data_IF_553687418993
#
_entry.id   IF_553687418993
#
_cell.length_a   1.000
_cell.length_b   1.000
_cell.length_c   1.000
_cell.angle_alpha   90.00
_cell.angle_beta   90.00
_cell.angle_gamma   90.00
#
_symmetry.space_group_name_H-M   'P 1'
#
loop_
_entity.id
_entity.type
_entity.pdbx_description
1 polymer ?
#
# COMPACT_ATOMS: atom_id res chain seq x y z
N UNK A 1 0.25 -39.29 -23.07
CA UNK A 1 1.89 -39.15 -21.84
C UNK A 1 1.59 -38.14 -21.44
N UNK A 2 1.25 -38.54 -19.93
CA UNK A 2 0.93 -37.87 -18.56
C UNK A 2 2.26 -37.31 -17.99
N UNK A 3 2.38 -35.59 -18.04
CA UNK A 3 3.30 -35.17 -17.61
C UNK A 3 3.08 -35.38 -15.90
N UNK A 4 4.26 -35.41 -15.46
CA UNK A 4 4.51 -35.74 -14.03
C UNK A 4 4.20 -34.66 -13.16
N UNK A 5 3.59 -34.49 -12.22
CA UNK A 5 3.13 -33.65 -10.74
C UNK A 5 4.37 -33.66 -10.67
N UNK A 6 5.44 -34.23 -10.51
CA UNK A 6 7.06 -33.71 -9.88
C UNK A 6 7.41 -32.67 -10.58
N UNK A 7 6.94 -32.07 -11.87
CA UNK A 7 7.65 -31.39 -12.23
C UNK A 7 7.11 -29.90 -11.84
N UNK A 8 5.94 -29.75 -11.24
CA UNK A 8 5.43 -28.85 -10.90
C UNK A 8 5.68 -28.19 -9.09
N UNK A 9 6.49 -29.18 -8.35
CA UNK A 9 7.27 -28.72 -7.17
C UNK A 9 8.41 -28.07 -7.05
N UNK A 10 8.80 -28.17 -8.23
CA UNK A 10 10.53 -27.78 -8.37
C UNK A 10 10.41 -26.30 -9.27
N UNK A 11 9.32 -25.94 -9.94
CA UNK A 11 9.07 -24.08 -10.02
C UNK A 11 8.25 -23.08 -8.66
N UNK A 12 7.88 -23.86 -7.62
CA UNK A 12 7.85 -23.39 -6.70
C UNK A 12 8.64 -22.57 -5.76
N UNK A 13 10.17 -22.24 -6.48
CA UNK A 13 10.71 -21.25 -6.47
C UNK A 13 9.58 -19.84 -6.11
N UNK A 14 8.72 -19.96 -4.63
CA UNK A 14 7.91 -18.45 -4.34
C UNK A 14 9.25 -17.75 -4.21
N UNK A 15 9.11 -17.02 -5.60
CA UNK A 15 9.58 -15.43 -5.70
C UNK A 15 8.30 -14.93 -5.01
N UNK A 16 9.09 -14.59 -3.71
CA UNK A 16 8.36 -13.84 -3.11
C UNK A 16 8.17 -12.50 -3.55
N UNK A 17 6.64 -11.70 -3.66
CA UNK A 17 6.30 -11.39 -4.63
C UNK A 17 6.80 -10.15 -4.18
N UNK A 18 7.30 -9.19 -4.42
CA UNK A 18 8.13 -8.56 -4.34
C UNK A 18 7.07 -6.84 -3.19
N UNK A 19 7.17 -6.54 -2.27
CA UNK A 19 6.62 -5.91 -1.35
C UNK A 19 6.33 -4.70 -2.35
N UNK A 20 5.92 -3.77 -2.60
CA UNK A 20 5.68 -2.53 -3.35
C UNK A 20 5.86 -1.45 -2.26
N UNK A 21 6.90 -1.72 -1.73
CA UNK A 21 7.66 -0.95 -0.51
C UNK A 21 7.98 0.88 -0.47
N UNK A 22 8.59 1.41 0.26
CA UNK A 22 8.73 2.63 0.38
C UNK A 22 10.19 2.87 -0.92
N UNK A 23 10.88 1.47 -0.40
CA UNK A 23 12.31 1.21 -0.81
C UNK A 23 12.67 1.23 -2.12
N UNK A 24 11.35 0.16 -2.48
CA UNK A 24 11.26 -0.16 -3.96
C UNK A 24 10.76 0.90 -4.91
N UNK A 25 9.66 1.64 -4.11
CA UNK A 25 8.70 2.46 -4.93
C UNK A 25 9.42 4.32 -4.95
N UNK A 26 10.34 4.41 -3.99
CA UNK A 26 10.45 5.43 -4.23
C UNK A 26 12.34 5.59 -5.18
N UNK A 27 12.64 4.57 -5.17
CA UNK A 27 13.81 4.20 -5.84
C UNK A 27 13.58 4.20 -7.39
N UNK A 28 12.66 3.83 -8.29
CA UNK A 28 12.39 3.64 -9.27
C UNK A 28 11.28 4.69 -9.70
N UNK A 29 10.91 4.90 -10.93
CA UNK A 29 10.12 5.91 -11.42
C UNK A 29 8.67 4.68 -12.00
N UNK A 30 8.13 4.19 -10.77
CA UNK A 30 6.92 3.16 -11.49
C UNK A 30 6.28 3.59 -11.55
N UNK A 31 4.80 3.09 -12.94
CA UNK A 31 3.82 4.13 -13.04
C UNK A 31 2.61 3.44 -12.52
N UNK A 32 3.07 2.00 -12.36
CA UNK A 32 1.93 0.72 -11.78
C UNK A 32 1.72 1.53 -10.53
N UNK A 33 0.73 0.88 -9.95
CA UNK A 33 0.50 0.09 -8.13
C UNK A 33 1.50 0.74 -6.92
N UNK A 34 2.06 1.60 -6.88
CA UNK A 34 2.95 2.05 -5.91
C UNK A 34 2.88 3.37 -4.63
N UNK A 35 4.05 3.03 -3.39
CA UNK A 35 3.95 3.80 -2.80
C UNK A 35 4.22 5.45 -2.73
N UNK A 36 2.92 6.07 -2.75
CA UNK A 36 3.27 7.54 -3.20
C UNK A 36 4.05 8.31 -2.06
N UNK A 37 4.77 9.47 -1.83
CA UNK A 37 5.19 9.94 -0.62
C UNK A 37 4.16 11.24 -0.16
N UNK A 38 3.49 11.38 0.58
CA UNK A 38 2.46 12.46 0.82
C UNK A 38 2.64 12.71 2.55
N UNK A 39 3.61 14.06 2.70
CA UNK A 39 3.26 15.05 4.33
C UNK A 39 2.35 15.39 4.43
N UNK A 40 1.53 15.04 4.92
CA UNK A 40 0.49 15.66 5.98
C UNK A 40 1.01 16.04 7.34
N UNK A 41 0.44 17.65 6.95
CA UNK A 41 0.46 18.70 8.00
C UNK A 41 -0.52 18.85 9.03
N UNK A 42 -1.10 18.26 10.14
CA UNK A 42 -1.87 18.37 11.10
C UNK A 42 -2.86 19.75 11.49
N UNK A 43 -2.17 20.52 11.16
CA UNK A 43 -2.69 21.79 11.48
C UNK A 43 -3.17 22.58 9.89
N UNK A 44 -2.34 22.36 8.99
CA UNK A 44 -2.89 22.94 7.62
C UNK A 44 -3.86 22.28 7.11
N UNK A 45 -3.46 20.69 7.27
CA UNK A 45 -4.21 19.94 6.10
C UNK A 45 -5.89 19.21 6.51
N UNK A 46 -5.79 19.17 8.29
CA UNK A 46 -6.49 18.25 8.77
C UNK A 46 -6.95 19.16 9.74
N UNK A 47 -6.37 20.50 10.07
CA UNK A 47 -7.13 21.69 11.03
C UNK A 47 -6.76 20.68 12.42
N UNK A 48 -6.23 19.79 12.65
CA UNK A 48 -6.45 19.29 13.76
C UNK A 48 -5.27 20.42 15.15
N UNK A 49 -5.53 20.83 15.62
CA UNK A 49 -4.76 21.52 16.92
C UNK A 49 -4.71 20.99 18.48
N UNK A 50 -5.34 19.86 18.56
CA UNK A 50 -4.94 18.89 19.66
C UNK A 50 -3.82 18.00 19.93
N UNK A 51 -3.15 17.48 18.56
CA UNK A 51 -1.74 17.13 18.68
C UNK A 51 -0.78 18.38 18.59
N UNK A 52 0.27 18.05 19.56
CA UNK A 52 1.18 19.16 19.74
C UNK A 52 2.43 18.66 18.58
N UNK A 53 2.69 17.15 19.03
CA UNK A 53 4.37 16.71 18.36
C UNK A 53 3.74 15.71 17.90
N UNK A 54 4.54 15.21 16.50
CA UNK A 54 5.13 16.03 15.50
C UNK A 54 3.67 17.09 15.10
N UNK A 55 4.62 17.78 14.35
CA UNK A 55 3.07 19.05 13.16
C UNK A 55 2.50 18.17 12.43
N UNK A 56 3.53 17.44 11.81
CA UNK A 56 3.03 16.34 10.78
C UNK A 56 3.83 15.08 10.50
N UNK A 57 3.69 14.62 9.62
CA UNK A 57 4.26 13.24 9.43
C UNK A 57 3.86 12.66 7.83
N UNK A 58 5.21 11.62 7.58
CA UNK A 58 5.04 11.05 5.83
C UNK A 58 3.97 9.93 6.35
N UNK A 59 2.90 10.64 5.61
CA UNK A 59 2.09 9.08 5.67
C UNK A 59 1.96 8.38 4.75
N UNK A 60 2.69 8.66 3.71
CA UNK A 60 2.34 8.40 2.36
C UNK A 60 1.18 7.76 1.21
N UNK A 61 1.10 7.11 0.21
CA UNK A 61 -0.31 6.88 -0.23
C UNK A 61 -0.34 6.09 -1.08
N UNK A 62 -1.05 5.06 -1.31
CA UNK A 62 -1.03 3.88 -2.83
C UNK A 62 -1.45 4.68 -4.08
N UNK A 63 -0.89 4.38 -4.92
CA UNK A 63 -1.59 4.95 -6.36
C UNK A 63 -0.61 4.58 -7.45
N UNK A 64 -1.49 4.07 -8.52
CA UNK A 64 -1.05 3.77 -9.81
C UNK A 64 -2.54 2.59 -10.58
N UNK A 65 -2.43 2.21 -11.38
CA UNK A 65 -2.81 0.74 -12.31
C UNK A 65 -2.84 0.00 -11.52
N UNK A 66 -3.42 -1.24 -11.44
CA UNK A 66 -3.11 -2.53 -11.37
C UNK A 66 -3.06 -3.45 -13.03
N UNK A 67 -2.25 -3.26 -13.31
CA UNK A 67 -1.90 -4.49 -14.84
C UNK A 67 -1.86 -6.15 -14.08
N UNK A 68 -2.56 -6.78 -15.20
CA UNK A 68 -2.40 -8.11 -14.70
C UNK A 68 -1.14 -8.71 -14.16
N UNK A 69 -1.27 -9.46 -13.41
CA UNK A 69 -0.22 -9.76 -12.23
C UNK A 69 0.91 -8.95 -11.33
N UNK A 70 0.29 -7.83 -11.21
CA UNK A 70 0.48 -6.43 -10.83
C UNK A 70 0.56 -6.39 -9.11
N UNK A 71 1.42 -7.64 -8.24
CA UNK A 71 0.84 -7.26 -7.21
C UNK A 71 -0.31 -7.50 -6.44
N UNK A 72 -0.78 -8.36 -7.58
CA UNK A 72 -2.36 -9.01 -7.41
C UNK A 72 -2.48 -10.01 -6.08
N UNK A 73 -3.36 -9.16 -4.89
CA UNK A 73 -3.25 -10.43 -3.45
C UNK A 73 -4.36 -11.86 -4.34
N UNK A 74 -5.20 -11.64 -4.46
CA UNK A 74 -6.19 -12.97 -4.40
C UNK A 74 -6.41 -13.42 -5.75
N UNK A 75 -6.54 -14.15 -6.04
CA UNK A 75 -7.43 -15.20 -7.32
C UNK A 75 -8.26 -14.32 -8.16
N UNK A 76 -9.14 -13.94 -7.34
CA UNK A 76 -10.53 -12.72 -7.65
C UNK A 76 -9.31 -11.31 -8.49
N UNK A 77 -8.44 -10.26 -7.77
CA UNK A 77 -8.24 -9.48 -8.56
C UNK A 77 -7.21 -9.86 -9.84
N UNK A 78 -6.47 -11.11 -9.76
CA UNK A 78 -5.62 -11.27 -10.98
C UNK A 78 -6.78 -11.69 -12.29
N UNK A 79 -7.94 -11.89 -11.86
CA UNK A 79 -8.98 -12.52 -12.94
C UNK A 79 -9.45 -11.27 -13.19
N UNK A 80 -9.95 -10.27 -12.34
CA UNK A 80 -10.32 -8.79 -12.80
C UNK A 80 -8.95 -8.02 -13.32
N UNK A 81 -7.94 -7.66 -13.40
CA UNK A 81 -6.78 -7.58 -13.73
C UNK A 81 -6.68 -7.68 -15.22
N UNK A 82 -7.33 -9.01 -15.34
CA UNK A 82 -6.96 -9.73 -16.90
C UNK A 82 -7.85 -9.43 -17.46
N UNK A 83 -9.44 -9.26 -17.11
CA UNK A 83 -10.71 -9.13 -17.28
C UNK A 83 -10.95 -7.66 -18.00
N UNK A 84 -10.11 -6.71 -17.17
CA UNK A 84 -10.13 -5.26 -17.51
C UNK A 84 -8.95 -4.84 -18.77
N UNK A 85 -8.02 -5.82 -18.64
CA UNK A 85 -7.04 -5.85 -19.60
C UNK A 85 -7.65 -5.74 -21.47
N UNK A 86 -8.78 -7.28 -21.34
CA UNK A 86 -9.53 -7.57 -22.47
C UNK A 86 -11.01 -6.46 -22.40
N UNK A 87 -11.03 -5.77 -21.58
CA UNK A 87 -12.43 -4.83 -21.86
C UNK A 87 -12.18 -4.26 -20.88
N UNK A 88 -11.36 -2.36 -21.22
CA UNK A 88 -11.40 -1.70 -20.56
C UNK A 88 -12.66 -0.61 -20.47
N UNK A 89 -13.30 -0.80 -21.26
CA UNK A 89 -14.78 0.13 -21.14
C UNK A 89 -15.49 -0.64 -20.00
N UNK A 90 -15.18 -1.46 -19.37
CA UNK A 90 -16.25 -2.36 -17.89
C UNK A 90 -15.28 -1.35 -16.57
N UNK A 91 -14.55 -0.67 -17.04
CA UNK A 91 -13.67 -0.05 -15.79
C UNK A 91 -14.06 -0.85 -14.21
N UNK A 92 -13.67 -2.09 -14.72
CA UNK A 92 -13.31 -3.35 -13.47
C UNK A 92 -12.29 -3.29 -13.09
N UNK A 93 -11.72 -2.75 -12.26
CA UNK A 93 -10.08 -3.02 -12.33
C UNK A 93 -9.52 -3.16 -10.85
N UNK A 94 -8.87 -4.00 -10.34
CA UNK A 94 -8.50 -4.08 -9.27
C UNK A 94 -7.60 -2.36 -8.33
N UNK A 95 -8.13 -2.04 -7.22
CA UNK A 95 -7.48 -0.91 -6.17
C UNK A 95 -6.34 -0.93 -6.04
N UNK A 96 -5.25 -0.01 -5.89
CA UNK A 96 -4.42 0.48 -5.24
C UNK A 96 -4.35 0.61 -4.17
N UNK A 97 -4.29 -0.50 -2.57
CA UNK A 97 -4.46 -0.32 -1.55
C UNK A 97 -3.29 -0.11 -0.43
N UNK A 98 -3.39 0.42 0.36
CA UNK A 98 -2.42 -0.61 1.59
C UNK A 98 -2.47 -1.94 1.82
N UNK A 99 -1.43 -2.22 1.86
CA UNK A 99 -1.21 -3.40 2.21
C UNK A 99 -0.55 -3.42 3.66
N UNK A 100 0.64 -3.15 4.22
CA UNK A 100 0.89 -2.78 5.45
C UNK A 100 0.81 -1.09 5.86
N UNK A 101 0.45 -1.11 6.93
CA UNK A 101 0.57 0.11 8.07
C UNK A 101 1.55 0.25 9.20
N UNK A 102 2.35 1.28 9.17
CA UNK A 102 3.21 1.70 10.52
C UNK A 102 2.24 2.42 11.29
N UNK A 103 2.11 2.41 12.67
CA UNK A 103 1.50 3.24 13.49
C UNK A 103 2.80 4.88 13.76
N UNK A 104 1.77 5.84 14.50
CA UNK A 104 2.40 7.35 14.83
C UNK A 104 2.74 7.17 15.84
N UNK A 105 3.27 7.26 16.22
CA UNK A 105 3.46 8.49 17.47
C UNK A 105 3.29 9.39 17.94
N UNK A 106 2.52 10.07 18.94
CA UNK A 106 2.14 11.85 18.91
C UNK A 106 2.44 11.93 20.30
N UNK A 107 2.28 13.37 20.25
CA UNK A 107 2.13 14.14 22.29
C UNK A 107 1.26 14.71 21.76
N UNK A 108 0.18 15.11 23.05
CA UNK A 108 -1.02 15.66 23.04
C UNK A 108 -1.10 16.15 24.63
N UNK A 109 -2.37 17.47 24.92
CA UNK A 109 -2.23 17.88 26.20
C UNK A 109 -2.95 17.42 26.51
N UNK A 110 -3.56 16.97 27.96
CA UNK A 110 -4.96 16.77 28.21
C UNK A 110 -5.12 18.41 29.98
N UNK A 111 -5.34 19.18 29.55
CA UNK A 111 -4.79 20.17 30.89
C UNK A 111 -3.52 20.69 30.64
N UNK A 112 -2.54 20.74 31.60
CA UNK A 112 -1.30 21.19 31.24
C UNK A 112 -0.41 19.47 31.52
N UNK A 113 -0.77 18.77 31.62
CA UNK A 113 -0.25 17.08 31.47
C UNK A 113 0.09 16.48 30.33
N UNK A 114 1.58 16.13 29.85
CA UNK A 114 1.87 16.00 28.42
C UNK A 114 1.01 14.24 28.54
N UNK A 115 0.56 13.97 27.29
CA UNK A 115 0.46 12.52 27.08
C UNK A 115 1.17 12.05 25.62
N UNK A 116 1.62 10.93 25.72
CA UNK A 116 2.00 10.44 25.20
C UNK A 116 1.09 9.06 24.28
N UNK A 117 0.56 8.96 23.28
CA UNK A 117 0.04 8.16 22.85
C UNK A 117 0.76 7.87 21.00
N UNK A 118 0.09 6.55 20.46
CA UNK A 118 0.39 5.76 19.52
C UNK A 118 -0.74 5.26 18.69
N UNK A 119 -0.95 6.57 17.40
CA UNK A 119 -2.20 5.77 16.69
C UNK A 119 -1.82 4.78 16.07
N UNK A 120 -2.71 3.88 15.26
CA UNK A 120 -2.82 2.90 14.75
C UNK A 120 -2.69 2.85 13.24
N UNK A 121 -1.84 2.29 12.61
CA UNK A 121 -2.37 2.38 10.71
C UNK A 121 -2.47 3.73 10.62
N UNK A 122 -1.59 4.89 10.49
CA UNK A 122 -1.41 5.83 9.86
C UNK A 122 0.02 5.98 9.11
N UNK A 123 0.60 4.96 8.48
CA UNK A 123 1.55 5.18 7.42
C UNK A 123 2.10 4.28 6.79
N UNK A 124 1.75 4.60 5.50
CA UNK A 124 1.41 3.50 4.61
C UNK A 124 3.09 2.80 4.38
N UNK A 125 3.54 2.08 4.42
CA UNK A 125 4.66 1.31 3.75
C UNK A 125 4.88 0.56 2.56
N UNK A 126 3.70 -0.15 2.31
CA UNK A 126 3.36 -1.06 1.34
C UNK A 126 2.30 -0.94 0.70
N UNK A 127 1.95 -0.91 -0.67
CA UNK A 127 0.68 -1.50 -1.60
C UNK A 127 0.54 -2.81 -2.52
N UNK A 128 -0.39 -2.94 -2.71
CA UNK A 128 -0.88 -4.42 -3.07
C UNK A 128 -1.95 -3.58 -3.94
N UNK A 129 -2.52 -4.71 -4.99
CA UNK A 129 -3.73 -4.57 -6.02
C UNK A 129 -5.07 -6.06 -5.27
N UNK A 130 -5.67 -4.96 -4.98
CA UNK A 130 -7.08 -5.77 -4.15
C UNK A 130 -8.17 -5.42 -5.32
#
# INVERSE_FOLDING_TARGET
MSTPLERASHLQSSRRRRALDTDYCFGTEEKNCCVRPLFIDFRKDLHWKWIHEPKGYMANFCMGPCPYVWSADTQYSKVLALYNQHNPSASAAPCCVPQALAPLPIVYYVGRKPKVEQLSNMIVSSCKCS
#
